data_IF_396068466382
#
_entry.id   IF_396068466382
#
_cell.length_a   1.000
_cell.length_b   1.000
_cell.length_c   1.000
_cell.angle_alpha   90.00
_cell.angle_beta   90.00
_cell.angle_gamma   90.00
#
_symmetry.space_group_name_H-M   'P 1'
#
loop_
_entity.id
_entity.type
_entity.pdbx_description
1 polymer ?
#
# COMPACT_ATOMS: atom_id res chain seq x y z
N UNK A 1 -9.06 -49.43 22.24
CA UNK A 1 -9.52 -48.29 21.98
C UNK A 1 -8.79 -46.62 22.56
N UNK A 2 -7.97 -45.90 21.99
CA UNK A 2 -7.03 -45.22 22.75
C UNK A 2 -7.59 -43.71 21.94
N UNK A 3 -8.22 -42.65 23.44
CA UNK A 3 -8.63 -41.25 22.85
C UNK A 3 -6.87 -40.68 22.57
N UNK A 4 -6.71 -40.05 21.26
CA UNK A 4 -5.71 -38.87 21.48
C UNK A 4 -6.50 -37.86 21.25
N UNK A 5 -5.88 -36.90 22.13
CA UNK A 5 -6.12 -35.57 22.24
C UNK A 5 -5.38 -35.02 20.93
N UNK A 6 -5.48 -33.67 19.99
CA UNK A 6 -5.74 -32.58 19.47
C UNK A 6 -5.13 -31.49 20.14
N UNK A 7 -4.27 -31.11 20.10
CA UNK A 7 -4.01 -29.28 20.70
C UNK A 7 -4.40 -28.63 19.86
N UNK A 8 -5.43 -27.37 19.37
CA UNK A 8 -5.98 -26.57 18.93
C UNK A 8 -4.95 -25.17 19.86
N UNK A 9 -3.98 -24.33 18.78
CA UNK A 9 -3.94 -23.20 19.25
C UNK A 9 -4.32 -22.25 18.73
N UNK A 10 -5.12 -21.68 19.56
CA UNK A 10 -5.81 -19.93 18.82
C UNK A 10 -4.29 -18.93 18.87
N UNK A 11 -3.68 -19.19 17.18
CA UNK A 11 -3.33 -17.98 17.64
C UNK A 11 -4.01 -16.75 17.12
N UNK A 12 -4.04 -16.27 18.70
CA UNK A 12 -4.68 -15.04 18.20
C UNK A 12 -3.88 -13.56 17.64
N UNK A 13 -4.33 -13.76 16.49
CA UNK A 13 -3.65 -12.98 15.28
C UNK A 13 -4.22 -11.29 16.10
N UNK A 14 -3.15 -10.14 16.51
CA UNK A 14 -3.74 -8.96 16.47
C UNK A 14 -4.89 -8.57 15.39
N UNK A 15 -6.14 -8.82 15.95
CA UNK A 15 -7.08 -8.17 15.30
C UNK A 15 -7.29 -6.67 15.57
N UNK A 16 -6.38 -6.22 16.12
CA UNK A 16 -6.51 -4.41 15.65
C UNK A 16 -6.69 -4.13 14.36
N UNK A 17 -7.15 -3.04 13.92
CA UNK A 17 -7.81 -2.62 12.73
C UNK A 17 -5.89 -2.90 11.77
N UNK A 18 -6.50 -3.98 10.94
CA UNK A 18 -5.27 -3.88 9.77
C UNK A 18 -5.96 -2.73 8.70
N UNK A 19 -5.62 -1.48 9.20
CA UNK A 19 -5.43 -0.45 8.19
C UNK A 19 -4.21 -1.24 7.26
N UNK A 20 -5.18 -1.48 6.16
CA UNK A 20 -4.77 -1.60 5.06
C UNK A 20 -5.52 -0.07 4.27
N UNK A 21 -4.57 0.66 3.94
CA UNK A 21 -4.44 2.23 4.10
C UNK A 21 -3.71 2.65 2.57
N UNK A 22 -3.61 3.51 1.76
CA UNK A 22 -2.92 4.42 1.14
C UNK A 22 -2.96 5.74 1.48
N UNK A 23 -1.62 6.05 2.48
CA UNK A 23 -1.47 8.02 2.14
C UNK A 23 -2.40 8.55 1.75
N UNK A 24 -3.17 9.65 2.14
CA UNK A 24 -3.32 10.50 1.43
C UNK A 24 -2.58 11.62 0.32
N UNK A 25 -1.64 11.64 0.83
CA UNK A 25 -0.49 12.45 0.82
C UNK A 25 1.37 12.13 0.56
N UNK A 26 1.78 11.76 -0.15
CA UNK A 26 3.18 12.01 -0.76
C UNK A 26 3.87 12.76 -1.51
N UNK A 27 5.25 13.46 -0.79
CA UNK A 27 5.86 14.28 -1.18
C UNK A 27 7.60 13.76 -1.73
N UNK A 28 7.75 13.21 -3.10
CA UNK A 28 8.34 13.15 -3.64
C UNK A 28 9.72 14.15 -3.99
N UNK A 29 10.27 14.53 -3.20
CA UNK A 29 10.69 15.56 -3.30
C UNK A 29 12.51 15.08 -3.00
N UNK A 30 12.70 13.99 -2.52
CA UNK A 30 13.86 13.44 -2.38
C UNK A 30 14.42 14.45 -0.80
N UNK A 31 13.92 14.27 -0.20
CA UNK A 31 14.36 14.78 1.37
C UNK A 31 14.04 13.14 2.30
N UNK A 32 13.83 12.23 1.68
CA UNK A 32 13.74 10.86 2.75
C UNK A 32 12.84 10.76 3.44
N UNK A 33 11.80 11.52 2.93
CA UNK A 33 10.31 11.52 4.05
C UNK A 33 9.26 11.88 3.37
N UNK A 34 8.31 10.27 3.04
CA UNK A 34 7.27 10.46 2.17
C UNK A 34 7.69 10.36 0.92
N UNK A 35 8.97 9.76 0.31
CA UNK A 35 8.99 9.96 -1.05
C UNK A 35 8.45 8.79 -2.14
N UNK A 36 7.61 7.61 -1.45
CA UNK A 36 7.43 6.43 -2.08
C UNK A 36 5.95 5.95 -1.97
N UNK A 37 5.42 5.81 -2.76
CA UNK A 37 3.68 5.89 -2.17
C UNK A 37 3.90 4.63 -2.13
N UNK A 38 2.83 3.94 -0.84
CA UNK A 38 2.72 2.70 -0.73
C UNK A 38 1.86 2.06 -0.13
N UNK A 39 0.95 0.56 -0.58
CA UNK A 39 0.05 0.31 0.59
C UNK A 39 1.00 -0.02 1.52
N UNK A 40 -0.11 0.54 2.33
CA UNK A 40 0.23 0.28 3.95
C UNK A 40 -0.40 -0.68 4.64
N UNK A 41 -0.33 -1.84 5.47
CA UNK A 41 -0.99 -2.62 6.14
C UNK A 41 -0.41 -4.21 6.65
N UNK A 42 -1.14 -4.66 7.52
CA UNK A 42 -0.63 -5.75 8.21
C UNK A 42 -1.35 -6.57 8.54
N UNK A 43 -1.51 -8.19 8.28
CA UNK A 43 -0.74 -8.88 7.31
C UNK A 43 -1.49 -8.47 5.99
N UNK A 44 -0.40 -8.42 4.47
CA UNK A 44 -0.92 -8.54 3.35
C UNK A 44 -0.66 -9.69 2.75
N UNK A 45 -1.43 -10.27 1.84
CA UNK A 45 -1.16 -11.46 1.56
C UNK A 45 -0.89 -11.05 0.31
N UNK A 46 -1.98 -10.54 -0.99
CA UNK A 46 -1.62 -10.26 -2.08
C UNK A 46 -1.80 -8.39 -2.13
N UNK A 47 -1.68 -7.94 -3.11
CA UNK A 47 -1.85 -6.74 -3.25
C UNK A 47 -1.96 -6.59 -5.17
N UNK A 48 -3.09 -5.56 -5.50
CA UNK A 48 -3.19 -4.79 -6.82
C UNK A 48 -2.91 -3.32 -6.50
N UNK A 49 -1.94 -2.66 -6.48
CA UNK A 49 -1.70 -1.51 -6.48
C UNK A 49 -1.49 -0.74 -7.94
N UNK A 50 -2.39 0.39 -8.29
CA UNK A 50 -2.36 1.09 -9.80
C UNK A 50 -2.84 2.34 -9.33
N UNK A 51 -1.95 3.52 -9.94
CA UNK A 51 -2.09 4.81 -9.57
C UNK A 51 -2.77 5.28 -11.14
N UNK A 52 -3.54 6.10 -11.00
CA UNK A 52 -4.00 6.82 -12.37
C UNK A 52 -3.61 8.40 -12.02
N UNK A 53 -3.22 9.07 -13.19
CA UNK A 53 -4.13 9.96 -13.65
C UNK A 53 -5.18 10.79 -13.61
N UNK A 54 -5.60 12.38 -13.65
CA UNK A 54 -6.68 12.70 -13.25
C UNK A 54 -7.52 12.77 -14.71
N UNK A 55 -6.59 12.16 -15.54
CA UNK A 55 -7.74 11.83 -17.23
C UNK A 55 -7.44 10.06 -17.15
N UNK A 56 -7.82 9.69 -16.40
CA UNK A 56 -7.87 8.22 -16.15
C UNK A 56 -6.54 6.92 -17.10
N UNK A 57 -5.41 8.02 -16.96
CA UNK A 57 -4.63 7.05 -17.43
C UNK A 57 -3.72 6.26 -16.59
N UNK A 58 -3.37 4.60 -16.69
CA UNK A 58 -2.74 4.41 -15.60
C UNK A 58 -0.82 4.52 -15.90
N UNK A 59 -0.41 5.30 -14.44
CA UNK A 59 0.93 5.95 -14.47
C UNK A 59 1.42 5.41 -13.44
N UNK A 60 1.13 4.24 -13.06
CA UNK A 60 2.06 2.95 -12.31
C UNK A 60 1.48 1.56 -11.64
N UNK A 61 1.76 0.91 -11.85
CA UNK A 61 0.55 -0.79 -11.27
C UNK A 61 1.82 -1.10 -10.51
N UNK A 62 1.53 -2.20 -9.58
CA UNK A 62 2.91 -3.42 -9.44
C UNK A 62 1.49 -4.48 -7.94
N UNK A 63 1.97 -5.54 -8.14
CA UNK A 63 1.35 -7.03 -7.85
C UNK A 63 2.22 -6.84 -6.09
N UNK A 64 3.70 -6.79 -6.07
CA UNK A 64 4.74 -6.09 -5.07
C UNK A 64 4.15 -5.48 -3.92
N UNK A 65 3.79 -5.40 -2.60
CA UNK A 65 3.52 -4.49 -1.75
C UNK A 65 4.66 -3.45 -1.07
N UNK A 66 6.23 -4.56 -1.33
CA UNK A 66 7.22 -3.42 -1.04
C UNK A 66 7.69 -2.65 -2.43
N UNK A 67 6.57 -2.72 -3.29
CA UNK A 67 7.35 -1.49 -4.31
C UNK A 67 6.00 -0.57 -4.79
N UNK A 68 6.68 0.70 -4.65
CA UNK A 68 5.43 1.83 -4.34
C UNK A 68 6.38 2.78 -5.40
N UNK A 69 5.30 4.01 -5.54
CA UNK A 69 5.20 4.84 -6.66
C UNK A 69 6.08 5.97 -6.13
N UNK A 70 7.48 6.33 -6.86
CA UNK A 70 7.96 7.55 -6.56
C UNK A 70 7.16 9.09 -7.27
N UNK A 71 6.48 8.72 -7.98
CA UNK A 71 5.27 10.19 -8.27
C UNK A 71 6.43 10.36 -10.14
N UNK A 72 6.73 9.14 -10.48
CA UNK A 72 7.30 9.24 -11.59
C UNK A 72 6.38 8.51 -12.97
N UNK A 73 6.32 9.10 -14.30
CA UNK A 73 5.76 8.61 -15.10
C UNK A 73 6.58 8.87 -16.32
N UNK A 74 7.08 7.90 -17.14
CA UNK A 74 7.74 7.83 -18.33
C UNK A 74 8.55 8.72 -18.48
N UNK A 75 9.86 8.39 -17.15
CA UNK A 75 10.92 9.28 -16.48
C UNK A 75 10.80 11.08 -16.42
N UNK A 76 9.75 11.58 -16.38
CA UNK A 76 9.06 12.15 -15.73
C UNK A 76 8.43 12.36 -14.86
N UNK A 77 8.80 13.41 -13.64
CA UNK A 77 7.98 13.76 -12.34
C UNK A 77 6.83 14.18 -12.87
N UNK A 78 5.56 13.69 -12.40
CA UNK A 78 4.24 14.37 -12.42
C UNK A 78 3.86 15.37 -11.01
N UNK A 79 3.59 16.06 -11.60
CA UNK A 79 2.92 16.96 -10.40
C UNK A 79 2.02 17.19 -9.41
N UNK A 80 2.27 17.07 -8.34
CA UNK A 80 1.26 16.47 -7.32
C UNK A 80 -0.41 16.94 -7.36
N UNK A 81 -0.96 16.32 -7.68
CA UNK A 81 -2.10 16.33 -7.55
C UNK A 81 -2.90 16.74 -6.12
N UNK A 82 -2.36 18.15 -5.57
CA UNK A 82 -3.01 18.72 -4.64
C UNK A 82 -4.17 18.83 -4.76
N UNK A 83 -5.43 17.86 -4.22
CA UNK A 83 -6.81 18.15 -4.17
C UNK A 83 -6.88 19.57 -2.84
N UNK A 84 -7.42 20.30 -3.87
CA UNK A 84 -7.50 21.72 -2.57
C UNK A 84 -9.01 20.89 -1.58
N UNK A 85 -8.37 21.16 -1.06
CA UNK A 85 -9.59 20.52 0.37
C UNK A 85 -10.45 22.06 0.14
N UNK A 86 -11.67 22.05 -0.67
CA UNK A 86 -12.50 22.65 -0.36
C UNK A 86 -13.19 22.26 0.56
#
# INVERSE_FOLDING_TARGET
MGIQSVEVVVNSGVCNEPYIFVPLAFTPNNDGTNDILYVRGNPIEEVYFAVYNRWGQRVFETTDKNIGWDGTFQGRKLALMYSPIT
#
